data_IF_072476265433
#
_entry.id   IF_072476265433
#
_cell.length_a   1.000
_cell.length_b   1.000
_cell.length_c   1.000
_cell.angle_alpha   90.00
_cell.angle_beta   90.00
_cell.angle_gamma   90.00
#
_symmetry.space_group_name_H-M   'P 1'
#
loop_
_entity.id
_entity.type
_entity.pdbx_description
1 polymer ?
#
# COMPACT_ATOMS: atom_id res chain seq x y z
N UNK A 1 -10.51 16.86 2.62
CA UNK A 1 -9.35 16.16 3.53
C UNK A 1 -9.32 14.62 3.13
N UNK A 2 -10.39 13.63 3.73
CA UNK A 2 -10.19 12.41 3.38
C UNK A 2 -10.62 11.85 1.78
N UNK A 3 -10.59 13.22 0.84
CA UNK A 3 -10.83 13.29 -0.48
C UNK A 3 -10.03 12.62 -1.27
N UNK A 4 -8.58 13.12 -1.03
CA UNK A 4 -7.34 12.92 -1.58
C UNK A 4 -7.14 11.56 -1.73
N UNK A 5 -7.33 10.81 -0.08
CA UNK A 5 -6.99 9.40 -0.22
C UNK A 5 -7.42 8.16 -1.25
N UNK A 6 -8.95 8.31 -1.67
CA UNK A 6 -9.81 7.52 -2.28
C UNK A 6 -8.64 7.72 -3.85
N UNK A 7 -8.60 9.38 -4.57
CA UNK A 7 -7.64 9.55 -5.45
C UNK A 7 -6.23 8.94 -5.55
N UNK A 8 -5.36 9.04 -4.39
CA UNK A 8 -4.58 8.53 -4.78
C UNK A 8 -4.11 7.01 -4.93
N UNK A 9 -4.89 6.57 -3.65
CA UNK A 9 -5.30 5.08 -3.84
C UNK A 9 -5.56 4.35 -5.32
N UNK A 10 -6.51 5.10 -6.32
CA UNK A 10 -7.08 4.50 -7.23
C UNK A 10 -5.73 5.49 -8.49
N UNK A 11 -5.11 5.80 -8.07
CA UNK A 11 -3.86 6.48 -8.99
C UNK A 11 -2.58 4.68 -8.74
N UNK A 12 -2.77 4.55 -7.44
CA UNK A 12 -1.90 3.77 -7.35
C UNK A 12 -2.56 2.20 -7.80
N UNK A 13 -3.80 2.01 -7.60
CA UNK A 13 -4.31 0.68 -8.52
C UNK A 13 -4.27 0.91 -9.97
N UNK A 14 -4.40 1.91 -10.90
CA UNK A 14 -4.35 2.00 -12.20
C UNK A 14 -2.91 2.28 -12.69
N UNK A 15 -1.71 2.26 -11.80
CA UNK A 15 -0.60 2.88 -12.56
C UNK A 15 -0.47 3.81 -12.97
N UNK A 16 -1.03 4.99 -12.97
CA UNK A 16 -0.80 6.23 -12.98
C UNK A 16 -0.25 7.38 -12.38
N UNK A 17 0.78 7.44 -12.29
CA UNK A 17 1.69 8.07 -11.38
C UNK A 17 1.59 7.35 -9.68
N UNK A 18 1.58 6.10 -10.32
CA UNK A 18 1.60 5.56 -8.64
C UNK A 18 2.97 5.54 -7.43
N UNK A 19 3.90 5.82 -7.99
CA UNK A 19 5.09 6.24 -7.19
C UNK A 19 4.76 7.73 -6.47
N UNK A 20 4.68 8.38 -7.34
CA UNK A 20 4.54 9.61 -7.19
C UNK A 20 3.48 9.61 -6.04
N UNK A 21 2.18 8.57 -5.86
CA UNK A 21 0.74 9.00 -5.19
C UNK A 21 1.24 8.01 -4.26
N UNK A 22 2.30 7.09 -4.22
CA UNK A 22 2.68 6.68 -3.28
C UNK A 22 3.24 7.69 -1.82
N UNK A 23 3.93 8.67 -2.43
CA UNK A 23 5.31 9.41 -1.45
C UNK A 23 3.77 10.01 -1.12
N UNK A 24 2.96 10.47 -1.85
CA UNK A 24 2.00 11.61 -1.30
C UNK A 24 1.23 11.10 -0.19
N UNK A 25 0.70 10.00 0.05
CA UNK A 25 0.08 8.58 0.90
C UNK A 25 0.74 8.64 1.99
N UNK A 26 2.82 8.76 1.92
CA UNK A 26 2.88 8.50 2.74
C UNK A 26 3.33 9.74 3.69
N UNK A 27 3.47 10.81 3.00
CA UNK A 27 3.33 12.44 3.61
C UNK A 27 2.38 12.15 4.42
N UNK A 28 1.15 12.08 4.04
CA UNK A 28 0.06 12.14 4.66
C UNK A 28 -0.45 11.18 5.98
N UNK A 29 0.59 10.74 6.42
CA UNK A 29 0.49 9.70 7.42
C UNK A 29 1.16 10.61 8.95
N UNK A 30 0.52 11.78 9.02
CA UNK A 30 0.77 12.49 9.88
C UNK A 30 0.85 12.21 11.03
N UNK A 31 -0.34 11.33 11.58
CA UNK A 31 -0.61 10.92 12.97
C UNK A 31 -1.20 9.35 12.88
N UNK A 32 -1.41 8.39 13.93
CA UNK A 32 -1.54 7.04 13.79
C UNK A 32 -2.84 7.00 13.13
N UNK A 33 -4.09 7.80 13.71
CA UNK A 33 -5.41 7.66 12.80
C UNK A 33 -5.06 7.80 11.16
N UNK A 34 -4.65 8.82 11.04
CA UNK A 34 -4.61 9.08 9.22
C UNK A 34 -3.76 7.70 8.84
N UNK A 35 -2.41 7.58 9.30
CA UNK A 35 -1.91 6.16 8.93
C UNK A 35 -3.19 4.86 9.06
N UNK A 36 -2.96 4.73 9.95
CA UNK A 36 -4.34 3.48 9.60
C UNK A 36 -5.31 3.44 8.78
N UNK A 37 -5.58 4.89 8.78
CA UNK A 37 -6.91 4.62 7.68
C UNK A 37 -6.54 4.40 6.16
N UNK A 38 -5.14 5.03 5.90
CA UNK A 38 -4.39 5.14 4.67
C UNK A 38 -4.13 2.99 4.51
N UNK A 39 -3.10 2.67 5.50
CA UNK A 39 -3.05 1.60 5.20
C UNK A 39 -4.47 0.59 5.04
N UNK A 40 -5.23 0.85 5.51
CA UNK A 40 -6.55 0.07 5.74
C UNK A 40 -7.21 0.00 4.45
N UNK A 41 -7.00 1.29 3.21
CA UNK A 41 -7.71 1.87 2.46
C UNK A 41 -6.71 0.58 1.47
N UNK A 42 -5.11 0.92 1.62
CA UNK A 42 -4.39 0.01 0.48
C UNK A 42 -4.78 -1.49 0.75
N UNK A 43 -4.71 -2.06 2.01
CA UNK A 43 -5.22 -3.38 2.59
C UNK A 43 -6.68 -3.68 1.96
N UNK A 44 -7.61 -2.97 1.98
CA UNK A 44 -8.86 -3.14 1.34
C UNK A 44 -8.83 -3.61 -0.54
N UNK A 45 -7.94 -2.57 -0.94
CA UNK A 45 -7.61 -3.47 -2.65
C UNK A 45 -7.16 -4.23 -2.61
N UNK A 46 -5.74 -4.58 -1.80
CA UNK A 46 -5.21 -6.01 -1.55
C UNK A 46 -5.87 -7.15 -1.65
N UNK A 47 -6.79 -6.92 -0.49
CA UNK A 47 -7.95 -8.31 -0.77
C UNK A 47 -8.85 -8.81 -1.31
N UNK A 48 -8.99 -7.66 -2.91
CA UNK A 48 -10.27 -7.70 -3.72
C UNK A 48 -9.61 -9.06 -4.09
N UNK A 49 -10.46 -9.90 -5.07
CA UNK A 49 -10.32 -11.19 -5.46
C UNK A 49 -9.67 -11.52 -6.71
N UNK A 50 -10.15 -10.68 -7.46
CA UNK A 50 -10.14 -10.25 -8.97
C UNK A 50 -8.42 -9.44 -9.07
N UNK A 51 -7.96 -8.62 -8.03
CA UNK A 51 -6.87 -8.30 -8.37
C UNK A 51 -5.68 -9.11 -9.25
N UNK A 52 -4.78 -8.00 -9.91
CA UNK A 52 -3.74 -8.76 -11.04
C UNK A 52 -2.67 -8.28 -9.79
N UNK A 53 -1.70 -9.18 -10.14
CA UNK A 53 -0.29 -9.66 -9.57
C UNK A 53 0.06 -7.87 -9.32
N UNK A 54 -0.07 -7.21 -10.65
CA UNK A 54 0.61 -5.80 -11.36
C UNK A 54 0.71 -4.99 -10.30
N UNK A 55 -1.09 -5.01 -10.16
CA UNK A 55 -2.32 -3.98 -9.05
C UNK A 55 -1.21 -4.31 -7.77
N UNK A 56 -1.21 -5.83 -7.11
CA UNK A 56 -0.89 -6.14 -6.01
C UNK A 56 0.68 -5.91 -5.77
N UNK A 57 1.19 -5.41 -6.02
CA UNK A 57 2.74 -5.15 -6.48
C UNK A 57 2.61 -3.14 -6.27
N UNK A 58 1.74 -2.80 -7.23
CA UNK A 58 2.23 -1.28 -6.95
C UNK A 58 1.34 -1.24 -5.78
N UNK A 59 0.91 -2.00 -5.03
CA UNK A 59 -0.30 -1.69 -3.97
C UNK A 59 0.56 -2.09 -2.75
N UNK A 60 1.81 -3.21 -2.89
CA UNK A 60 2.54 -3.74 -1.92
C UNK A 60 3.66 -2.12 -1.74
N UNK A 61 3.88 -1.65 -3.03
CA UNK A 61 5.28 -0.83 -3.29
C UNK A 61 4.52 0.58 -2.57
N UNK A 62 3.20 0.93 -2.71
CA UNK A 62 3.10 1.89 -1.84
C UNK A 62 3.16 1.79 -0.24
N UNK A 63 2.50 0.77 0.42
CA UNK A 63 2.48 0.27 1.67
C UNK A 63 4.07 0.59 1.98
N UNK A 64 5.32 0.19 1.57
CA UNK A 64 6.67 0.41 1.78
C UNK A 64 6.81 2.16 2.04
N UNK A 65 5.98 2.68 1.34
CA UNK A 65 6.32 4.65 1.31
C UNK A 65 5.87 4.56 2.79
N UNK A 66 5.31 4.10 3.15
CA UNK A 66 4.61 4.71 4.51
C UNK A 66 5.14 4.44 5.77
N UNK A 67 5.44 5.17 6.57
CA UNK A 67 5.84 4.82 8.53
C UNK A 67 5.93 3.06 8.53
N UNK A 68 6.55 2.50 8.72
CA UNK A 68 6.85 0.86 9.44
C UNK A 68 6.31 1.06 10.69
N UNK A 69 5.78 2.00 11.50
CA UNK A 69 5.22 1.53 12.66
C UNK A 69 3.84 1.53 12.38
N UNK A 70 3.09 2.34 10.97
CA UNK A 70 1.68 2.04 10.50
C UNK A 70 1.52 1.04 9.49
N UNK A 71 2.97 0.88 8.39
CA UNK A 71 2.22 -0.73 7.57
C UNK A 71 3.30 -2.05 7.57
N UNK A 72 3.96 -1.93 8.66
CA UNK A 72 5.15 -2.95 9.34
C UNK A 72 4.47 -4.62 9.54
N UNK A 73 2.98 -4.65 10.12
CA UNK A 73 2.53 -5.66 10.00
C UNK A 73 1.99 -6.16 8.77
N UNK A 74 1.31 -5.41 8.44
CA UNK A 74 0.86 -5.69 6.96
C UNK A 74 1.96 -6.47 6.12
N UNK A 75 2.94 -5.32 5.90
CA UNK A 75 4.28 -5.91 5.21
C UNK A 75 4.47 -7.42 5.58
N UNK A 76 4.80 -7.77 6.91
CA UNK A 76 5.06 -8.93 7.55
C UNK A 76 4.03 -9.98 6.95
N UNK A 77 3.11 -9.81 7.13
CA UNK A 77 2.05 -10.70 6.40
C UNK A 77 2.09 -10.84 4.99
N UNK A 78 2.33 -9.57 4.11
CA UNK A 78 2.88 -9.96 2.82
C UNK A 78 4.53 -10.80 2.25
N UNK A 79 4.91 -10.80 3.39
CA UNK A 79 6.57 -11.51 2.86
C UNK A 79 6.04 -13.02 3.24
N UNK A 80 4.93 -13.39 3.46
CA UNK A 80 4.28 -14.86 3.08
C UNK A 80 3.02 -14.86 2.32
N UNK A 81 2.90 -13.67 1.11
CA UNK A 81 1.92 -13.87 0.47
C UNK A 81 2.00 -15.12 -0.40
N UNK A 82 1.22 -15.94 -1.21
CA UNK A 82 1.73 -17.17 -1.80
C UNK A 82 1.97 -16.52 -3.46
N UNK A 83 1.92 -15.12 -3.92
CA UNK A 83 2.48 -15.10 -4.82
C UNK A 83 3.87 -14.38 -4.64
N UNK A 84 4.71 -15.13 -5.26
CA UNK A 84 6.40 -14.98 -5.08
C UNK A 84 6.97 -14.02 -5.22
N UNK A 85 6.24 -13.04 -6.12
CA UNK A 85 6.82 -11.30 -6.60
C UNK A 85 6.55 -10.50 -5.54
N UNK A 86 5.03 -10.59 -4.63
CA UNK A 86 4.66 -10.02 -3.72
C UNK A 86 5.47 -9.89 -2.58
N UNK A 87 5.25 -11.48 -2.33
CA UNK A 87 6.26 -12.13 -1.23
C UNK A 87 7.83 -11.25 -0.84
N UNK A 88 8.40 -11.43 -2.19
CA UNK A 88 9.96 -10.74 -2.23
C UNK A 88 9.78 -9.45 -1.82
N UNK A 89 9.01 -8.69 -2.68
CA UNK A 89 8.93 -7.33 -2.50
C UNK A 89 8.73 -6.82 -1.00
N UNK A 90 7.73 -7.48 -0.43
CA UNK A 90 7.61 -7.47 1.22
C UNK A 90 8.73 -7.60 2.03
N UNK A 91 9.59 -8.69 1.63
CA UNK A 91 10.41 -9.24 2.36
C UNK A 91 11.77 -8.77 2.75
N UNK A 92 12.20 -7.44 1.83
CA UNK A 92 13.23 -6.24 2.06
C UNK A 92 12.70 -5.42 3.12
N UNK A 93 11.52 -5.25 3.70
CA UNK A 93 11.29 -4.14 4.46
C UNK A 93 10.24 -4.95 5.62
N UNK A 94 10.63 -6.27 6.30
CA UNK A 94 9.98 -6.72 6.80
C UNK A 94 10.51 -7.74 8.29
#
# INVERSE_FOLDING_TARGET
MSEAVPVLVAMVVEGAHDVEAAEVLGALCRDDERASWIVNALTDELAAPTVETAVRLRLTQALIELPVAAAGEVLRRLARDSDPDVARLASVFA
#
